data_IF_733428107492
#
_entry.id   IF_733428107492
#
_cell.length_a   1.000
_cell.length_b   1.000
_cell.length_c   1.000
_cell.angle_alpha   90.00
_cell.angle_beta   90.00
_cell.angle_gamma   90.00
#
_symmetry.space_group_name_H-M   'P 1'
#
loop_
_entity.id
_entity.type
_entity.pdbx_description
1 polymer ?
#
# COMPACT_ATOMS: atom_id res chain seq x y z
N UNK A 1 -26.57 -4.62 -13.98
CA UNK A 1 -27.22 -4.68 -12.51
C UNK A 1 -26.19 -4.34 -11.52
N UNK A 2 -26.59 -3.26 -10.23
CA UNK A 2 -25.57 -2.88 -9.48
C UNK A 2 -25.78 -3.54 -8.54
N UNK A 3 -24.06 -4.58 -8.39
CA UNK A 3 -24.11 -4.97 -7.10
C UNK A 3 -24.03 -4.52 -6.02
N UNK A 4 -24.69 -4.57 -5.25
CA UNK A 4 -25.20 -4.48 -4.04
C UNK A 4 -24.16 -4.08 -2.79
N UNK A 5 -24.01 -2.95 -1.87
CA UNK A 5 -23.29 -2.23 -1.05
C UNK A 5 -22.48 -3.55 -0.25
N UNK A 6 -23.26 -5.00 -0.38
CA UNK A 6 -22.33 -5.93 0.20
C UNK A 6 -21.97 -6.84 -0.09
N UNK A 7 -21.28 -6.74 -1.39
CA UNK A 7 -20.62 -7.61 -1.87
C UNK A 7 -19.64 -7.45 -2.81
N UNK A 8 -19.04 -5.86 -2.31
CA UNK A 8 -17.48 -5.56 -2.68
C UNK A 8 -16.47 -6.22 -1.47
N UNK A 9 -15.47 -6.08 -1.97
CA UNK A 9 -14.36 -7.42 -1.61
C UNK A 9 -14.10 -6.24 -0.34
N UNK A 10 -13.50 -6.78 0.57
CA UNK A 10 -12.98 -6.08 2.06
C UNK A 10 -11.59 -6.47 2.65
N UNK A 11 -10.83 -5.65 2.75
CA UNK A 11 -9.34 -5.72 3.46
C UNK A 11 -9.33 -6.76 3.95
N UNK A 12 -8.97 -8.33 4.14
CA UNK A 12 -8.15 -9.10 4.86
C UNK A 12 -6.94 -9.00 5.90
N UNK A 13 -6.98 -9.49 6.82
CA UNK A 13 -5.88 -9.89 8.01
C UNK A 13 -5.00 -10.05 7.24
N UNK A 14 -3.32 -9.74 7.56
CA UNK A 14 -2.50 -10.80 7.02
C UNK A 14 -2.27 -11.89 7.97
N UNK A 15 -2.05 -13.22 7.31
CA UNK A 15 -1.30 -14.32 8.12
C UNK A 15 0.33 -14.09 8.89
N UNK A 16 0.47 -13.35 9.80
CA UNK A 16 1.36 -12.80 10.62
C UNK A 16 2.34 -14.05 10.76
N UNK A 17 3.42 -14.13 10.80
CA UNK A 17 4.61 -13.33 10.08
C UNK A 17 4.60 -13.38 8.76
N UNK A 18 4.23 -12.40 7.84
CA UNK A 18 4.07 -12.31 6.39
C UNK A 18 5.19 -11.71 5.42
N UNK A 19 6.22 -12.64 4.89
CA UNK A 19 7.29 -12.54 4.15
C UNK A 19 7.01 -12.53 3.21
N UNK A 20 7.82 -11.40 2.32
CA UNK A 20 7.72 -10.91 1.07
C UNK A 20 9.18 -10.26 0.15
N UNK A 21 9.13 -10.32 -1.06
CA UNK A 21 10.18 -10.08 -1.61
C UNK A 21 10.19 -8.99 -2.68
N UNK A 22 11.31 -8.77 -3.64
CA UNK A 22 11.54 -7.91 -4.82
C UNK A 22 11.26 -9.22 -6.14
N UNK A 23 11.31 -8.68 -7.26
CA UNK A 23 11.23 -9.74 -8.50
C UNK A 23 12.14 -11.07 -8.61
N UNK A 24 13.68 -10.25 -8.46
CA UNK A 24 14.15 -11.05 -9.14
C UNK A 24 14.82 -11.91 -7.29
N UNK A 25 14.02 -12.11 -6.43
CA UNK A 25 14.11 -12.76 -5.32
C UNK A 25 15.40 -12.21 -4.59
N UNK A 26 16.83 -11.19 -4.91
CA UNK A 26 17.88 -10.74 -3.71
C UNK A 26 17.14 -10.07 -3.13
N UNK A 27 16.17 -9.40 -2.94
CA UNK A 27 15.24 -8.47 -1.48
C UNK A 27 14.55 -9.26 -1.22
N UNK A 28 14.36 -9.63 0.56
CA UNK A 28 13.50 -10.34 1.37
C UNK A 28 13.27 -9.20 2.59
N UNK A 29 12.22 -9.39 2.89
CA UNK A 29 11.13 -8.56 4.00
C UNK A 29 10.29 -9.31 5.18
N UNK A 30 9.91 -8.88 5.89
CA UNK A 30 9.40 -9.56 6.94
C UNK A 30 8.41 -8.73 7.46
N UNK A 31 6.73 -8.88 7.60
CA UNK A 31 6.04 -7.63 8.39
C UNK A 31 5.64 -8.69 9.35
N UNK A 32 5.67 -8.14 10.59
CA UNK A 32 5.24 -8.23 12.14
C UNK A 32 3.46 -7.83 12.83
N UNK A 33 3.09 -6.89 11.90
CA UNK A 33 2.71 -6.24 12.50
C UNK A 33 1.40 -6.16 11.40
N UNK A 34 0.17 -6.56 12.11
CA UNK A 34 -1.10 -5.65 11.01
C UNK A 34 -0.67 -4.70 10.22
N UNK A 35 -1.28 -4.23 9.15
CA UNK A 35 -1.03 -2.99 8.44
C UNK A 35 -2.28 -2.11 8.91
N UNK A 36 -1.92 -0.76 8.98
CA UNK A 36 -2.91 -0.03 9.63
C UNK A 36 -3.93 0.88 8.54
N UNK A 37 -4.17 0.56 7.35
CA UNK A 37 -5.08 1.20 6.19
C UNK A 37 -4.21 0.24 4.71
N UNK A 38 -4.85 0.01 3.85
CA UNK A 38 -4.74 0.40 2.70
C UNK A 38 -5.06 1.32 1.80
N UNK A 39 -4.42 1.34 0.20
CA UNK A 39 -4.69 2.38 -0.64
C UNK A 39 -4.72 2.69 -1.89
N UNK A 40 -5.08 3.11 -3.05
CA UNK A 40 -4.71 3.10 -4.27
C UNK A 40 -4.47 4.55 -4.43
N UNK A 41 -3.39 5.28 -5.34
CA UNK A 41 -2.92 6.46 -5.32
C UNK A 41 -2.89 6.16 -6.71
N UNK A 42 -3.92 7.52 -7.43
CA UNK A 42 -4.31 8.22 -8.81
C UNK A 42 -3.00 8.99 -9.35
N UNK A 43 -2.07 9.44 -8.49
CA UNK A 43 -1.38 10.27 -8.85
C UNK A 43 -0.33 10.37 -9.95
N UNK A 44 -0.30 11.02 -10.76
CA UNK A 44 0.70 10.95 -12.18
C UNK A 44 1.95 10.35 -11.88
N UNK A 45 2.76 11.10 -10.12
CA UNK A 45 3.89 10.34 -9.60
C UNK A 45 3.73 8.57 -9.62
N UNK A 46 2.74 8.26 -9.06
CA UNK A 46 2.49 6.86 -8.65
C UNK A 46 2.48 6.19 -10.11
N UNK A 47 1.33 6.54 -11.23
CA UNK A 47 1.18 6.19 -12.83
C UNK A 47 2.58 5.92 -13.27
N UNK A 48 3.37 6.69 -13.07
CA UNK A 48 4.55 6.88 -13.46
C UNK A 48 5.62 6.22 -13.23
N UNK A 49 5.50 5.49 -11.65
CA UNK A 49 6.54 5.07 -11.04
C UNK A 49 5.96 3.25 -11.24
N UNK A 50 5.11 3.26 -10.64
CA UNK A 50 4.72 1.89 -11.13
C UNK A 50 3.91 1.31 -12.29
N UNK A 51 4.17 1.85 -13.48
CA UNK A 51 3.72 1.87 -15.00
C UNK A 51 2.26 0.81 -15.00
N UNK A 52 1.07 1.76 -14.41
CA UNK A 52 -0.29 1.49 -14.23
C UNK A 52 -0.90 2.62 -13.89
N UNK A 53 -2.39 2.69 -13.65
CA UNK A 53 -2.98 3.24 -13.53
C UNK A 53 -3.11 3.96 -12.20
N UNK A 54 -2.47 3.39 -11.27
CA UNK A 54 -2.01 3.65 -9.86
C UNK A 54 -1.53 2.51 -9.63
N UNK A 55 -0.92 3.39 -7.96
CA UNK A 55 -0.07 2.79 -7.23
C UNK A 55 -0.84 1.90 -6.26
N UNK A 56 -0.64 0.63 -5.46
CA UNK A 56 -1.08 0.00 -4.40
C UNK A 56 -0.34 0.10 -3.04
N UNK A 57 -1.04 0.56 -2.01
CA UNK A 57 -0.09 0.78 -0.35
C UNK A 57 -0.91 -0.47 0.18
N UNK A 58 -0.05 -0.82 1.48
CA UNK A 58 -0.35 -1.13 2.68
C UNK A 58 0.16 -0.01 3.86
N UNK A 59 -0.23 0.05 4.62
CA UNK A 59 -0.04 0.88 5.67
C UNK A 59 0.82 0.27 6.44
N UNK A 60 2.06 -0.23 7.01
CA UNK A 60 2.62 -0.69 7.46
C UNK A 60 3.45 -0.44 8.47
N UNK A 61 3.57 -0.58 10.16
CA UNK A 61 3.95 0.21 11.69
C UNK A 61 5.51 -0.28 10.71
N UNK A 62 6.30 0.83 11.33
CA UNK A 62 7.49 0.66 10.97
C UNK A 62 8.69 -0.39 11.58
N UNK A 63 8.10 -0.75 13.19
CA UNK A 63 8.04 -1.60 14.33
C UNK A 63 7.85 -3.17 13.48
N UNK A 64 6.67 -3.01 12.95
CA UNK A 64 6.74 -4.25 12.36
C UNK A 64 7.33 -4.62 11.07
N UNK A 65 8.10 -4.22 10.12
CA UNK A 65 8.94 -4.45 8.89
C UNK A 65 10.12 -4.43 9.08
N UNK A 66 11.00 -5.41 8.69
CA UNK A 66 12.67 -5.91 9.10
C UNK A 66 12.42 -6.66 7.36
N UNK A 67 13.72 -5.50 6.92
CA UNK A 67 14.83 -6.14 6.08
C UNK A 67 15.71 -7.31 6.34
N UNK A 68 15.23 -8.59 5.99
CA UNK A 68 16.15 -10.09 6.33
C UNK A 68 16.95 -10.02 5.44
N UNK A 69 17.27 -9.78 3.89
CA UNK A 69 18.01 -10.40 2.73
C UNK A 69 18.49 -9.13 1.69
N UNK A 70 19.33 -8.61 1.28
CA UNK A 70 19.53 -8.09 0.11
C UNK A 70 19.74 -6.47 -0.04
N UNK A 71 20.00 -5.40 -0.66
CA UNK A 71 20.07 -4.32 -0.61
C UNK A 71 18.87 -3.66 -1.34
N UNK A 72 19.14 -2.18 -0.90
CA UNK A 72 18.26 -1.23 -1.03
C UNK A 72 18.88 0.39 -1.74
N UNK A 73 18.07 0.39 -2.51
CA UNK A 73 18.51 1.79 -3.40
C UNK A 73 17.25 2.81 -3.30
N UNK A 74 17.26 4.26 -3.42
CA UNK A 74 16.14 5.31 -3.62
C UNK A 74 16.19 5.31 -4.99
N UNK A 75 14.99 5.48 -5.30
CA UNK A 75 14.52 5.70 -6.77
C UNK A 75 14.05 6.74 -6.74
N UNK A 76 12.70 6.67 -7.94
CA UNK A 76 11.69 7.84 -7.70
C UNK A 76 12.43 9.61 -8.39
N UNK A 77 12.27 10.42 -7.39
CA UNK A 77 12.53 11.84 -7.65
C UNK A 77 13.50 11.96 -6.41
N UNK A 78 14.01 11.19 -5.86
CA UNK A 78 14.76 10.96 -4.58
C UNK A 78 14.95 12.09 -3.91
N UNK A 79 13.96 12.16 -3.23
CA UNK A 79 13.27 13.38 -2.68
C UNK A 79 14.02 13.05 -0.85
N UNK A 80 14.37 13.73 -0.57
CA UNK A 80 14.77 13.41 1.27
C UNK A 80 13.13 12.87 1.89
N UNK A 81 12.32 13.82 1.32
CA UNK A 81 11.23 13.96 2.07
C UNK A 81 10.23 12.98 1.87
N UNK A 82 10.39 12.04 0.70
CA UNK A 82 9.23 11.09 -0.02
C UNK A 82 10.32 10.30 -0.58
N UNK A 83 10.94 9.01 0.21
CA UNK A 83 11.76 8.15 0.22
C UNK A 83 11.33 7.03 -0.76
N UNK A 84 10.94 6.62 -1.98
CA UNK A 84 10.69 5.15 -2.83
C UNK A 84 11.95 4.22 -2.49
N UNK A 85 11.97 3.09 -1.99
CA UNK A 85 12.77 2.34 -2.15
C UNK A 85 12.82 1.45 -3.07
N UNK A 86 13.35 1.02 -3.72
CA UNK A 86 13.76 0.05 -4.63
C UNK A 86 14.43 -1.56 -4.50
N UNK A 87 14.98 -2.33 -5.00
CA UNK A 87 15.55 -3.59 -4.76
C UNK A 87 17.01 -2.77 -5.90
N UNK A 88 17.84 -3.19 -4.94
CA UNK A 88 19.29 -2.54 -5.69
C UNK A 88 19.55 -3.39 -7.37
N UNK A 89 19.04 -4.63 -7.25
CA UNK A 89 19.51 -5.10 -8.22
C UNK A 89 18.32 -5.33 -9.31
N UNK A 90 17.20 -5.46 -9.57
CA UNK A 90 16.05 -5.22 -10.36
C UNK A 90 15.29 -4.00 -10.02
N UNK A 91 15.25 -3.06 -9.30
CA UNK A 91 14.95 -2.07 -9.14
C UNK A 91 13.43 -2.27 -9.16
N UNK A 92 13.06 -3.06 -8.33
CA UNK A 92 11.38 -3.56 -7.89
C UNK A 92 11.19 -2.40 -6.49
N UNK A 93 10.13 -2.17 -6.86
CA UNK A 93 9.61 -0.45 -6.21
C UNK A 93 9.26 -1.42 -4.62
N UNK A 94 9.60 -1.33 -3.80
CA UNK A 94 9.36 -2.04 -2.84
C UNK A 94 8.16 -1.58 -1.84
N UNK A 95 8.67 -0.12 -1.29
CA UNK A 95 8.00 0.58 0.01
C UNK A 95 8.56 2.39 -0.71
N UNK A 96 7.72 2.83 0.29
CA UNK A 96 8.25 4.29 0.22
C UNK A 96 8.42 4.55 1.91
N UNK A 97 9.33 5.33 2.39
CA UNK A 97 9.11 5.96 3.56
C UNK A 97 9.03 7.68 3.42
N UNK A 98 8.65 7.66 5.11
CA UNK A 98 8.13 8.83 4.72
C UNK A 98 8.96 9.59 5.85
N UNK A 99 9.99 10.19 6.18
CA UNK A 99 10.39 10.69 7.52
C UNK A 99 10.06 11.49 8.78
N UNK A 100 10.03 10.69 9.90
CA UNK A 100 8.89 11.39 10.80
C UNK A 100 7.81 10.37 11.06
N UNK A 101 7.09 9.60 10.23
CA UNK A 101 6.10 9.16 9.95
C UNK A 101 6.36 7.51 10.76
N UNK A 102 5.61 6.95 11.61
CA UNK A 102 5.87 5.95 12.50
C UNK A 102 5.31 4.51 11.34
N UNK A 103 4.49 4.71 10.18
CA UNK A 103 4.57 3.53 9.17
C UNK A 103 5.54 3.74 7.88
N UNK A 104 5.34 2.83 7.00
CA UNK A 104 6.02 2.62 5.97
C UNK A 104 4.81 2.27 4.62
N UNK A 105 5.04 2.93 3.62
CA UNK A 105 4.06 2.22 2.38
C UNK A 105 4.69 1.10 1.87
N UNK A 106 4.18 0.00 2.16
CA UNK A 106 4.74 -1.28 1.68
C UNK A 106 3.63 -1.31 0.05
N UNK A 107 4.65 -1.81 -0.89
CA UNK A 107 3.75 -2.24 -1.97
C UNK A 107 3.23 -3.70 -1.88
N UNK A 108 2.03 -3.93 -1.99
CA UNK A 108 1.37 -5.27 -1.39
C UNK A 108 1.31 -6.31 -2.23
N UNK A 109 1.81 -6.12 -3.56
CA UNK A 109 1.97 -7.14 -4.47
C UNK A 109 3.41 -7.96 -4.55
N UNK A 110 4.35 -7.31 -3.44
CA UNK A 110 5.61 -7.75 -2.87
C UNK A 110 5.65 -8.52 -1.87
N UNK A 111 4.45 -9.03 -1.35
CA UNK A 111 4.00 -10.02 -0.25
C UNK A 111 4.03 -11.15 -1.49
N UNK A 112 4.68 -12.22 -0.33
CA UNK A 112 4.58 -13.60 -1.43
C UNK A 112 3.21 -14.27 -1.62
N UNK A 113 2.00 -13.77 -0.15
CA UNK A 113 0.78 -13.41 -0.94
C UNK A 113 0.17 -12.36 -0.28
N UNK A 114 -0.56 -11.87 -1.70
CA UNK A 114 -1.08 -10.20 -1.53
C UNK A 114 -2.67 -10.52 -1.63
N UNK A 115 -3.13 -11.87 -2.05
CA UNK A 115 -4.62 -12.12 -2.04
C UNK A 115 -5.42 -11.36 -1.00
N UNK A 116 -5.06 -10.88 0.62
CA UNK A 116 -5.56 -10.08 1.27
C UNK A 116 -5.47 -8.74 0.99
N UNK A 117 -5.08 -8.37 -0.04
CA UNK A 117 -5.21 -7.15 -0.14
C UNK A 117 -6.38 -6.54 -0.85
N UNK A 118 -7.13 -5.29 -0.45
CA UNK A 118 -8.15 -4.71 -1.14
C UNK A 118 -7.73 -3.22 -0.97
N UNK A 119 -7.93 -2.09 -1.32
CA UNK A 119 -7.62 -0.61 -1.02
C UNK A 119 -8.88 -0.04 -0.39
N UNK A 120 -8.49 -0.27 1.01
CA UNK A 120 -9.99 0.82 1.45
C UNK A 120 -10.12 1.97 0.85
N UNK A 121 -9.05 2.91 0.13
CA UNK A 121 -9.47 3.94 -0.07
C UNK A 121 -8.48 4.78 -1.45
N UNK A 122 -9.00 5.30 -2.00
CA UNK A 122 -8.48 5.70 -3.50
C UNK A 122 -8.22 7.34 -3.07
N UNK A 123 -6.82 7.49 -3.26
CA UNK A 123 -6.49 9.18 -2.86
C UNK A 123 -5.66 9.61 -4.39
N UNK A 124 -6.00 10.98 -4.71
CA UNK A 124 -5.93 11.65 -5.75
C UNK A 124 -6.39 10.84 -7.04
N UNK A 125 -7.81 10.76 -7.16
CA UNK A 125 -9.02 10.42 -8.19
C UNK A 125 -9.11 11.84 -9.30
N UNK A 126 -8.71 13.09 -8.51
CA UNK A 126 -8.53 14.33 -9.77
C UNK A 126 -8.02 13.70 -10.86
N UNK A 127 -6.64 12.84 -10.67
CA UNK A 127 -6.10 12.54 -11.69
C UNK A 127 -5.72 11.05 -12.57
N UNK A 128 -7.30 10.39 -11.85
CA UNK A 128 -7.25 9.18 -12.68
C UNK A 128 -7.90 8.89 -13.64
N UNK A 129 -6.60 7.65 -13.99
CA UNK A 129 -7.28 7.61 -15.37
C UNK A 129 -8.70 6.81 -15.68
N UNK A 130 -9.68 7.26 -16.93
CA UNK A 130 -11.39 7.02 -16.68
C UNK A 130 -12.00 5.68 -16.45
N UNK A 131 -10.93 4.54 -17.22
CA UNK A 131 -10.87 3.23 -17.22
C UNK A 131 -10.64 2.54 -16.02
N UNK A 132 -10.20 3.14 -14.96
CA UNK A 132 -9.00 2.57 -13.89
C UNK A 132 -10.38 2.63 -12.60
N UNK A 133 -10.96 1.77 -12.26
CA UNK A 133 -11.35 1.23 -11.23
C UNK A 133 -11.37 0.43 -9.86
N UNK A 134 -11.39 0.16 -8.59
CA UNK A 134 -11.46 -0.06 -7.97
C UNK A 134 -12.25 -0.66 -6.85
N UNK A 135 -12.67 -1.41 -5.93
CA UNK A 135 -13.34 -1.22 -4.98
C UNK A 135 -13.15 -0.58 -3.52
N UNK A 136 -12.18 0.18 -3.77
CA UNK A 136 -12.60 0.91 -2.47
C UNK A 136 -13.79 1.79 -1.95
N UNK A 137 -13.76 1.63 -0.51
CA UNK A 137 -14.97 2.44 -0.21
C UNK A 137 -14.92 3.80 -0.14
N UNK A 138 -14.01 4.58 0.41
CA UNK A 138 -13.39 5.80 0.04
C UNK A 138 -12.91 6.70 -1.12
N UNK A 139 -13.28 7.80 -1.40
CA UNK A 139 -12.74 7.81 -2.91
C UNK A 139 -11.93 9.83 -2.03
N UNK A 140 -11.32 9.85 -2.80
CA UNK A 140 -10.44 11.50 -2.78
C UNK A 140 -10.06 12.31 -3.28
N UNK A 141 -10.50 13.21 -3.60
CA UNK A 141 -9.79 14.11 -4.98
C UNK A 141 -8.37 14.06 -5.31
N UNK A 142 -8.05 14.16 -3.74
CA UNK A 142 -6.92 14.57 -3.19
C UNK A 142 -6.35 13.51 -2.10
N UNK A 143 -5.29 13.76 -1.13
CA UNK A 143 -4.84 12.92 -0.26
C UNK A 143 -6.06 13.22 0.89
N UNK A 144 -6.30 12.34 1.86
CA UNK A 144 -7.59 12.38 2.66
C UNK A 144 -7.16 13.40 3.68
N UNK A 145 -8.17 14.22 3.87
CA UNK A 145 -7.97 15.28 5.18
C UNK A 145 -8.07 15.16 6.39
N UNK A 146 -7.05 15.58 7.39
CA UNK A 146 -6.27 15.01 8.56
C UNK A 146 -7.20 14.46 9.68
N UNK A 147 -8.17 14.91 9.57
CA UNK A 147 -9.32 14.81 10.74
C UNK A 147 -10.20 13.51 9.71
N UNK A 148 -10.09 12.92 8.45
CA UNK A 148 -10.42 11.52 7.76
C UNK A 148 -9.52 10.35 8.65
N UNK A 149 -8.33 10.56 8.97
CA UNK A 149 -7.64 9.61 8.72
C UNK A 149 -7.99 8.31 10.07
N UNK A 150 -8.58 9.42 11.31
CA UNK A 150 -8.73 8.29 12.28
C UNK A 150 -9.88 7.77 12.04
N UNK A 151 -10.46 8.00 11.79
CA UNK A 151 -12.11 7.02 10.83
C UNK A 151 -11.69 5.76 10.19
N UNK A 152 -10.53 6.47 9.18
CA UNK A 152 -10.17 5.79 8.04
C UNK A 152 -9.34 4.24 9.00
N UNK A 153 -8.57 4.55 9.81
CA UNK A 153 -7.94 3.18 10.50
C UNK A 153 -8.90 2.45 10.93
N UNK A 154 -9.89 3.20 11.82
CA UNK A 154 -10.80 2.82 12.60
C UNK A 154 -11.66 1.53 12.14
N UNK A 155 -12.03 2.28 10.82
CA UNK A 155 -12.50 1.13 9.99
C UNK A 155 -11.65 0.07 9.37
N UNK A 156 -10.79 0.24 9.28
CA UNK A 156 -9.35 -0.93 8.41
C UNK A 156 -9.37 -1.58 9.96
N UNK A 157 -9.43 -1.53 10.99
CA UNK A 157 -9.06 -1.96 11.85
C UNK A 157 -10.03 -3.34 12.32
N UNK A 158 -11.21 -2.71 11.78
CA UNK A 158 -12.21 -3.26 12.12
C UNK A 158 -12.80 -4.27 11.12
N UNK A 159 -12.51 -3.79 10.00
CA UNK A 159 -12.99 -4.90 9.07
C UNK A 159 -11.93 -6.15 9.01
N UNK A 160 -10.62 -5.75 9.21
CA UNK A 160 -9.71 -6.81 9.12
C UNK A 160 -9.63 -7.69 10.36
N UNK A 161 -10.62 -7.41 11.63
CA UNK A 161 -10.68 -8.15 12.42
C UNK A 161 -11.92 -9.16 12.64
N UNK A 162 -12.75 -8.73 11.51
CA UNK A 162 -14.08 -9.33 11.26
C UNK A 162 -13.78 -10.83 10.41
N UNK A 163 -12.92 -10.90 9.76
CA UNK A 163 -12.61 -11.87 8.83
C UNK A 163 -11.42 -12.94 9.50
N UNK A 164 -11.43 -12.81 11.04
CA UNK A 164 -10.48 -14.02 11.62
C UNK A 164 -11.65 -15.09 12.11
#
# INVERSE_FOLDING_TARGET
>A
MTAGASDRPVPRALALPADGGCRCGALRFRVTEQPIASAACHCRGCQKMSGSAFSTTLMVPVTGFTLLQGAVVQGGMKSPDLMHIHCAECLSWVFTRIPGMEFLNLRPTMLDDPSGFVPLMETCTSEKLPWAETPARHKFEHFPPPEAFGPLLEEYATLIASEE
#
